data_IF_280129763022
#
_entry.id   IF_280129763022
#
_cell.length_a   1.000
_cell.length_b   1.000
_cell.length_c   1.000
_cell.angle_alpha   90.00
_cell.angle_beta   90.00
_cell.angle_gamma   90.00
#
_symmetry.space_group_name_H-M   'P 1'
#
loop_
_entity.id
_entity.type
_entity.pdbx_description
1 polymer ?
#
# COMPACT_ATOMS: atom_id res chain seq x y z
N UNK A 1 -15.89 -2.61 -17.64
CA UNK A 1 -15.28 -3.29 -18.68
C UNK A 1 -15.50 -2.65 -19.92
N UNK A 2 -14.21 -2.76 -20.59
CA UNK A 2 -14.54 -2.22 -22.05
C UNK A 2 -15.34 -3.17 -22.74
N UNK A 3 -15.75 -2.60 -24.13
CA UNK A 3 -16.78 -3.48 -24.89
C UNK A 3 -16.29 -5.13 -25.65
N UNK A 4 -14.52 -4.72 -25.23
CA UNK A 4 -14.05 -6.18 -25.79
C UNK A 4 -14.41 -7.19 -24.71
N UNK A 5 -15.10 -7.59 -24.06
CA UNK A 5 -14.82 -8.46 -23.02
C UNK A 5 -15.71 -9.91 -24.11
N UNK A 6 -14.60 -11.36 -24.20
CA UNK A 6 -14.87 -12.12 -24.86
C UNK A 6 -16.43 -13.03 -24.29
N UNK A 7 -16.67 -13.25 -25.26
CA UNK A 7 -18.11 -14.36 -24.90
C UNK A 7 -18.17 -15.44 -23.51
N UNK A 8 -16.29 -16.10 -23.74
CA UNK A 8 -16.37 -17.22 -22.83
C UNK A 8 -16.17 -16.17 -21.14
N UNK A 9 -15.33 -14.59 -21.10
CA UNK A 9 -15.71 -14.02 -20.03
C UNK A 9 -17.41 -14.00 -19.45
N UNK A 10 -18.10 -13.59 -20.59
CA UNK A 10 -19.64 -12.74 -20.17
C UNK A 10 -20.14 -14.24 -19.97
N UNK A 11 -19.83 -15.50 -20.49
CA UNK A 11 -20.51 -16.73 -19.92
C UNK A 11 -19.74 -17.00 -18.42
N UNK A 12 -18.50 -17.02 -18.13
CA UNK A 12 -18.00 -16.93 -16.77
C UNK A 12 -18.66 -16.10 -15.58
N UNK A 13 -18.53 -14.85 -15.68
CA UNK A 13 -19.61 -14.14 -14.78
C UNK A 13 -20.99 -14.57 -15.03
N UNK A 14 -21.63 -14.68 -15.79
CA UNK A 14 -22.98 -14.87 -15.51
C UNK A 14 -22.88 -16.25 -14.75
N UNK A 15 -22.06 -17.36 -15.06
CA UNK A 15 -21.73 -18.53 -14.12
C UNK A 15 -21.88 -18.61 -12.65
N UNK A 16 -21.09 -17.24 -12.14
CA UNK A 16 -20.75 -16.87 -10.78
C UNK A 16 -21.26 -15.80 -10.25
N UNK A 17 -22.45 -15.50 -11.44
CA UNK A 17 -23.67 -14.32 -10.84
C UNK A 17 -23.71 -13.23 -10.49
N UNK A 18 -22.21 -13.15 -10.86
CA UNK A 18 -21.19 -11.92 -10.75
C UNK A 18 -22.71 -10.71 -11.90
N UNK A 19 -22.20 -8.81 -11.53
CA UNK A 19 -23.49 -8.39 -12.50
C UNK A 19 -22.35 -7.27 -12.89
N UNK A 20 -22.34 -7.61 -14.62
CA UNK A 20 -21.45 -7.07 -15.34
C UNK A 20 -22.23 -5.54 -15.67
N UNK A 21 -21.65 -4.60 -15.58
CA UNK A 21 -21.69 -3.53 -16.04
C UNK A 21 -20.79 -2.89 -17.23
N UNK A 22 -21.24 -3.17 -19.10
CA UNK A 22 -20.85 -2.77 -19.70
C UNK A 22 -20.94 -1.06 -19.80
N UNK A 23 -19.87 -0.25 -20.33
CA UNK A 23 -19.58 0.95 -20.65
C UNK A 23 -19.83 1.44 -21.67
N UNK A 24 -20.41 2.08 -22.62
CA UNK A 24 -20.18 3.04 -23.72
C UNK A 24 -19.33 2.76 -23.85
N UNK A 25 -18.51 2.59 -25.40
CA UNK A 25 -17.78 2.63 -25.92
C UNK A 25 -17.27 4.42 -26.17
N UNK A 26 -15.52 4.30 -26.14
CA UNK A 26 -15.44 5.95 -25.34
C UNK A 26 -15.16 6.51 -24.07
N UNK A 27 -16.42 5.89 -23.72
CA UNK A 27 -17.07 6.63 -22.30
C UNK A 27 -15.78 6.18 -21.04
N UNK A 28 -14.53 6.43 -20.73
CA UNK A 28 -13.83 5.69 -20.09
C UNK A 28 -14.05 6.45 -18.36
N UNK A 29 -13.96 7.24 -18.59
CA UNK A 29 -14.82 8.70 -17.09
C UNK A 29 -15.73 7.70 -16.18
N UNK A 30 -16.86 6.88 -17.03
CA UNK A 30 -17.86 5.89 -15.90
C UNK A 30 -16.99 4.58 -15.51
N UNK A 31 -15.83 4.31 -15.95
CA UNK A 31 -14.95 3.15 -15.86
C UNK A 31 -14.48 2.72 -14.18
N UNK A 32 -15.22 2.59 -13.32
CA UNK A 32 -14.84 3.41 -11.75
C UNK A 32 -13.43 2.14 -11.48
N UNK A 33 -13.19 1.01 -12.38
CA UNK A 33 -12.11 0.80 -12.22
C UNK A 33 -10.96 1.25 -12.53
N UNK A 34 -11.16 1.66 -13.54
CA UNK A 34 -10.06 2.30 -14.59
C UNK A 34 -9.65 3.41 -13.67
N UNK A 35 -10.52 4.57 -13.03
CA UNK A 35 -10.34 5.50 -12.08
C UNK A 35 -9.54 5.18 -10.49
N UNK A 36 -10.47 3.95 -9.99
CA UNK A 36 -9.35 3.36 -8.96
C UNK A 36 -8.05 3.26 -9.61
N UNK A 37 -7.48 2.11 -10.45
CA UNK A 37 -6.12 2.07 -10.97
C UNK A 37 -5.40 3.27 -11.02
N UNK A 38 -6.10 4.49 -11.81
CA UNK A 38 -4.97 5.61 -12.47
C UNK A 38 -4.45 5.98 -10.60
N UNK A 39 -6.23 6.30 -9.38
CA UNK A 39 -6.02 6.66 -8.27
C UNK A 39 -4.39 6.40 -7.52
N UNK A 40 -4.52 4.74 -7.43
CA UNK A 40 -3.65 4.22 -7.17
C UNK A 40 -2.14 4.28 -7.37
N UNK A 41 -2.45 3.92 -8.95
CA UNK A 41 -0.70 5.02 -9.95
C UNK A 41 -0.18 5.73 -9.46
N UNK A 42 -0.80 7.09 -9.38
CA UNK A 42 -0.88 8.36 -9.14
C UNK A 42 -0.10 8.00 -7.67
N UNK A 43 -1.06 7.77 -6.70
CA UNK A 43 -0.41 7.68 -5.44
C UNK A 43 1.10 7.29 -5.51
N UNK A 44 0.96 5.66 -5.37
CA UNK A 44 2.27 5.06 -5.63
C UNK A 44 3.57 6.00 -6.65
N UNK A 45 3.56 6.67 -7.65
CA UNK A 45 4.25 7.40 -7.83
C UNK A 45 4.84 8.62 -7.26
N UNK A 46 3.49 9.15 -6.57
CA UNK A 46 4.07 10.27 -5.48
C UNK A 46 5.02 9.67 -4.47
N UNK A 47 4.80 8.99 -3.43
CA UNK A 47 5.46 8.09 -2.77
C UNK A 47 6.73 8.01 -3.06
N UNK A 48 7.52 7.63 -4.51
CA UNK A 48 8.30 6.79 -4.97
C UNK A 48 9.25 8.51 -5.14
N UNK A 49 8.15 9.35 -5.01
CA UNK A 49 9.57 10.65 -5.81
C UNK A 49 9.49 11.23 -4.57
N UNK A 50 8.99 10.93 -3.13
CA UNK A 50 9.52 11.42 -1.93
C UNK A 50 10.36 10.13 -1.32
N UNK A 51 11.01 9.42 -2.45
CA UNK A 51 11.63 8.69 -1.69
C UNK A 51 13.34 8.87 -1.95
N UNK A 52 14.36 8.83 -0.71
CA UNK A 52 15.34 9.22 -0.77
C UNK A 52 16.13 8.93 -1.74
N UNK A 53 17.27 9.57 -2.70
CA UNK A 53 17.79 9.57 -4.03
C UNK A 53 18.89 8.00 -3.83
N UNK A 54 19.34 7.84 -2.59
CA UNK A 54 20.28 6.59 -2.36
C UNK A 54 19.80 5.41 -2.23
N UNK A 55 18.36 5.51 -2.02
CA UNK A 55 17.33 4.22 -1.97
C UNK A 55 17.56 3.70 -3.42
N UNK A 56 16.87 2.48 -2.88
CA UNK A 56 17.83 1.21 -4.68
C UNK A 56 15.98 0.77 -4.96
N UNK A 57 15.71 1.53 -5.88
CA UNK A 57 14.58 1.36 -6.33
C UNK A 57 13.96 0.30 -7.04
N UNK A 58 14.99 -0.84 -7.02
CA UNK A 58 14.17 -2.18 -7.05
C UNK A 58 13.65 -3.07 -5.84
N UNK A 59 13.73 -2.09 -4.83
CA UNK A 59 12.97 -2.83 -3.69
C UNK A 59 11.71 -2.07 -3.49
N UNK A 60 11.18 -1.53 -3.98
CA UNK A 60 9.93 -0.29 -4.64
C UNK A 60 8.50 -1.14 -4.03
N UNK A 61 8.83 -2.67 -4.45
CA UNK A 61 7.39 -3.58 -3.95
C UNK A 61 7.20 -3.46 -2.49
N UNK A 62 8.13 -3.13 -1.42
CA UNK A 62 8.45 -3.14 -0.10
C UNK A 62 7.53 -1.96 0.51
N UNK A 63 7.09 -1.39 -0.82
CA UNK A 63 6.18 0.33 -0.02
C UNK A 63 4.80 -0.08 -0.48
N UNK A 64 4.07 -1.26 -0.97
CA UNK A 64 3.08 -1.37 -1.60
C UNK A 64 1.70 -1.61 -0.27
N UNK A 65 2.44 -2.48 0.97
CA UNK A 65 1.64 -2.16 2.02
C UNK A 65 1.18 -1.05 2.82
N UNK A 66 2.20 -0.06 3.31
CA UNK A 66 2.28 0.88 3.30
C UNK A 66 1.33 2.09 2.67
N UNK A 67 1.78 2.19 1.23
CA UNK A 67 0.99 2.73 0.65
C UNK A 67 -0.32 2.35 0.40
N UNK A 68 -0.94 1.19 0.32
CA UNK A 68 -2.65 0.97 0.30
C UNK A 68 -3.02 0.96 1.74
N UNK A 69 -2.21 0.97 2.64
CA UNK A 69 -2.52 1.32 4.18
C UNK A 69 -2.87 3.24 3.84
N UNK A 70 -2.00 3.83 3.37
CA UNK A 70 -2.27 5.28 3.65
C UNK A 70 -3.12 5.52 2.17
N UNK A 71 -3.34 5.08 1.26
CA UNK A 71 -4.44 5.37 0.56
C UNK A 71 -5.47 4.81 1.26
N UNK A 72 -5.88 3.72 1.85
CA UNK A 72 -7.35 3.32 2.64
C UNK A 72 -7.35 4.39 3.65
N UNK A 73 -6.56 4.88 4.52
CA UNK A 73 -6.50 6.33 5.50
C UNK A 73 -7.22 7.94 4.68
N UNK A 74 -6.55 7.67 4.06
CA UNK A 74 -7.06 9.77 3.08
C UNK A 74 -8.51 9.18 1.95
N UNK A 75 -9.04 8.07 2.31
CA UNK A 75 -10.16 8.03 0.91
C UNK A 75 -11.15 7.38 2.56
N UNK A 76 -12.49 8.31 1.32
CA UNK A 76 -13.64 7.92 3.02
C UNK A 76 -14.12 6.57 2.08
N UNK A 77 -14.97 5.85 3.26
CA UNK A 77 -15.88 5.19 3.22
C UNK A 77 -16.94 4.99 1.88
N UNK A 78 -17.09 4.25 1.99
CA UNK A 78 -18.61 4.29 0.66
C UNK A 78 -19.96 3.76 1.38
N UNK A 79 -19.95 3.16 2.32
CA UNK A 79 -20.51 3.21 3.34
C UNK A 79 -21.39 4.57 4.46
N UNK A 80 -19.98 4.61 5.12
CA UNK A 80 -20.11 6.10 5.78
C UNK A 80 -19.07 6.99 5.72
N UNK A 81 -19.45 8.16 4.75
CA UNK A 81 -18.35 9.28 4.37
C UNK A 81 -17.67 9.74 5.61
N UNK A 82 -18.43 9.80 6.96
CA UNK A 82 -17.73 10.27 7.80
C UNK A 82 -15.93 9.67 8.27
N UNK A 83 -16.11 8.30 8.26
CA UNK A 83 -15.13 7.62 8.43
C UNK A 83 -14.16 7.47 7.29
N UNK A 84 -12.81 7.03 7.22
CA UNK A 84 -11.97 6.48 6.53
C UNK A 84 -11.97 5.05 5.94
N UNK A 85 -11.88 5.07 4.72
CA UNK A 85 -12.32 3.51 4.52
C UNK A 85 -11.13 2.42 5.22
N UNK A 86 -10.06 2.83 5.53
CA UNK A 86 -9.45 1.73 6.71
C UNK A 86 -9.93 1.87 7.89
N UNK A 87 -10.62 3.39 8.47
CA UNK A 87 -11.25 2.52 9.93
C UNK A 87 -12.53 1.88 9.47
N UNK A 88 -12.89 1.49 8.41
CA UNK A 88 -14.37 0.70 8.22
C UNK A 88 -13.69 -0.72 8.01
N UNK A 89 -12.61 -0.52 7.62
CA UNK A 89 -12.26 -2.34 7.46
C UNK A 89 -11.38 -2.77 8.63
N UNK A 90 -10.88 -1.84 9.05
CA UNK A 90 -9.63 -2.65 10.09
C UNK A 90 -10.01 -1.92 11.48
N UNK A 91 -10.48 -0.78 12.04
CA UNK A 91 -10.72 0.02 12.71
C UNK A 91 -10.08 1.05 13.26
N UNK A 92 -10.11 1.46 13.84
CA UNK A 92 -9.11 2.95 14.27
C UNK A 92 -7.73 1.97 14.37
N UNK A 93 -7.13 3.29 13.36
CA UNK A 93 -5.52 3.11 13.30
C UNK A 93 -4.76 3.31 14.64
N UNK A 94 -4.25 2.62 15.48
CA UNK A 94 -3.24 3.15 16.46
C UNK A 94 -1.79 3.61 15.83
N UNK A 95 -1.68 5.21 16.11
CA UNK A 95 -0.62 5.82 15.71
C UNK A 95 0.94 5.42 16.81
N UNK A 96 0.54 5.01 18.02
CA UNK A 96 1.32 4.64 18.77
C UNK A 96 2.43 3.60 18.40
N UNK A 97 1.35 2.28 18.36
CA UNK A 97 1.73 0.98 17.93
C UNK A 97 2.45 1.03 17.03
N UNK A 98 1.95 1.66 15.47
CA UNK A 98 2.60 1.44 14.06
C UNK A 98 3.06 3.31 13.89
N UNK A 99 3.73 3.71 14.41
CA UNK A 99 4.65 4.75 13.79
C UNK A 99 4.91 4.76 12.25
N UNK A 100 4.11 5.70 11.36
CA UNK A 100 4.57 5.81 10.08
C UNK A 100 5.45 6.94 10.25
N UNK A 101 6.68 6.37 8.76
CA UNK A 101 8.04 7.43 8.49
C UNK A 101 7.86 7.80 6.72
N UNK A 102 8.04 8.75 6.32
CA UNK A 102 8.43 8.47 4.89
C UNK A 102 8.67 7.41 4.24
N UNK A 103 8.02 6.63 3.28
CA UNK A 103 8.83 5.58 2.72
C UNK A 103 10.25 5.69 2.29
N UNK A 104 11.02 5.22 2.30
CA UNK A 104 12.46 5.04 1.80
C UNK A 104 13.20 6.54 2.38
N UNK A 105 13.09 6.83 3.61
CA UNK A 105 13.77 7.75 4.53
C UNK A 105 14.59 7.11 5.08
N UNK A 106 16.05 8.03 5.02
CA UNK A 106 17.29 7.15 5.80
C UNK A 106 16.77 6.85 7.28
N UNK A 107 17.26 6.16 7.63
CA UNK A 107 17.10 5.55 8.70
C UNK A 107 18.36 4.90 9.53
N UNK A 108 18.51 5.20 11.19
CA UNK A 108 19.90 4.86 11.73
C UNK A 108 19.41 3.33 12.21
N UNK A 109 19.51 2.47 11.97
CA UNK A 109 19.58 0.71 12.68
C UNK A 109 20.21 0.47 13.94
N UNK A 110 20.30 0.40 15.23
CA UNK A 110 21.30 0.07 16.12
C UNK A 110 20.92 -1.57 15.71
N UNK A 111 22.65 -1.82 16.48
CA UNK A 111 22.49 -3.09 16.56
C UNK A 111 22.61 -3.60 17.53
N UNK A 112 22.17 -5.19 17.73
CA UNK A 112 21.73 -5.73 18.95
C UNK A 112 23.08 -5.78 19.47
N UNK A 113 23.28 -5.86 21.14
CA UNK A 113 24.34 -5.72 21.70
C UNK A 113 25.22 -6.84 21.62
N UNK A 114 24.60 -8.07 21.75
CA UNK A 114 25.10 -9.15 21.26
C UNK A 114 25.70 -9.35 19.77
N UNK A 115 25.78 -8.94 19.29
CA UNK A 115 25.78 -8.76 17.54
C UNK A 115 27.60 -7.89 17.48
N UNK A 116 27.37 -7.06 18.40
CA UNK A 116 28.17 -6.10 18.71
C UNK A 116 29.56 -6.40 19.29
N UNK A 117 31.06 -6.48 18.03
CA UNK A 117 32.13 -6.20 18.77
C UNK A 117 32.94 -4.93 19.15
N UNK A 118 33.78 -4.79 20.18
CA UNK A 118 34.26 -3.95 21.20
C UNK A 118 34.38 -2.88 20.25
N UNK A 119 34.98 -2.87 18.91
CA UNK A 119 35.71 -1.69 18.08
C UNK A 119 34.70 -1.67 17.00
N UNK A 120 33.18 -2.15 16.98
CA UNK A 120 32.50 -2.57 15.25
C UNK A 120 31.20 -1.14 15.81
N UNK A 121 30.82 -0.54 14.92
CA UNK A 121 29.79 0.66 14.78
C UNK A 121 28.51 0.16 15.50
N UNK A 122 28.37 0.94 16.45
CA UNK A 122 26.79 0.41 17.15
C UNK A 122 25.61 0.80 16.03
N UNK A 123 25.61 1.27 15.45
CA UNK A 123 24.94 1.29 14.14
C UNK A 123 25.15 1.35 13.31
N UNK A 124 23.98 1.13 12.08
CA UNK A 124 23.96 0.98 10.47
C UNK A 124 22.87 1.70 10.35
N UNK A 125 23.72 2.61 8.43
CA UNK A 125 22.32 3.47 8.00
C UNK A 125 21.52 2.35 6.87
N UNK A 126 20.53 2.54 6.95
CA UNK A 126 19.41 1.88 6.57
C UNK A 126 18.43 2.87 6.14
N UNK A 127 17.37 2.35 5.24
CA UNK A 127 16.14 2.86 4.81
C UNK A 127 14.48 2.01 5.51
N UNK A 128 13.78 2.87 5.93
CA UNK A 128 12.79 2.55 5.95
C UNK A 128 12.09 2.16 4.86
N UNK A 129 11.36 0.89 4.62
CA UNK A 129 11.15 0.41 3.88
C UNK A 129 9.44 -0.13 4.13
N UNK A 130 9.08 0.16 5.28
CA UNK A 130 7.56 0.38 5.75
C UNK A 130 7.14 -0.17 7.07
N UNK A 131 5.76 -0.05 7.64
CA UNK A 131 5.67 -0.93 9.23
C UNK A 131 5.94 -1.98 8.95
N UNK A 132 6.45 -2.43 10.18
CA UNK A 132 6.14 -4.18 10.18
C UNK A 132 4.92 -4.88 10.91
N UNK A 133 4.00 -4.68 9.91
CA UNK A 133 2.59 -4.80 9.67
C UNK A 133 2.22 -6.16 10.55
N UNK A 134 3.22 -7.00 10.02
CA UNK A 134 2.85 -8.45 10.56
C UNK A 134 3.70 -9.00 11.64
N UNK A 135 5.15 -8.75 11.81
CA UNK A 135 5.75 -8.60 13.00
C UNK A 135 6.25 -8.12 14.41
N UNK A 136 5.24 -7.15 14.11
CA UNK A 136 5.17 -6.69 15.55
C UNK A 136 5.01 -7.73 16.92
N UNK A 137 4.65 -9.27 16.40
CA UNK A 137 4.73 -10.10 17.62
C UNK A 137 5.35 -10.99 18.15
N UNK A 138 6.29 -11.20 17.37
CA UNK A 138 7.67 -12.08 17.54
C UNK A 138 8.58 -11.06 18.10
N UNK A 139 8.61 -11.27 19.48
CA UNK A 139 9.91 -11.30 20.49
C UNK A 139 9.93 -12.63 20.22
N UNK A 140 10.90 -13.28 19.75
CA UNK A 140 12.01 -14.39 20.19
C UNK A 140 11.97 -13.78 21.58
N UNK A 141 11.98 -14.77 22.51
CA UNK A 141 12.51 -15.14 23.95
C UNK A 141 13.37 -16.22 23.82
#
# INVERSE_FOLDING_TARGET
MDNECSKAIKAFVLKEKFKIYLVEPHNHRVNATKAAVKAAKCHVVSGLATVNILFPLRLWRKFIPQMEMTMNMLRTSRPDSKISAYKDMEGAFDWNRTPLAPLGSKATVIVEASEQSSWDNHAHNAFYDGPALIYCRLKEY
#
